data_IF_071990047746
#
_entry.id   IF_071990047746
#
_cell.length_a   1.000
_cell.length_b   1.000
_cell.length_c   1.000
_cell.angle_alpha   90.00
_cell.angle_beta   90.00
_cell.angle_gamma   90.00
#
_symmetry.space_group_name_H-M   'P 1'
#
loop_
_entity.id
_entity.type
_entity.pdbx_description
1 polymer ?
#
# COMPACT_ATOMS: atom_id res chain seq x y z
N UNK A 1 6.75 -1.04 -31.08
CA UNK A 1 7.12 0.36 -30.84
C UNK A 1 6.80 0.02 -29.14
N UNK A 2 8.00 0.21 -28.29
CA UNK A 2 7.65 -0.56 -26.90
C UNK A 2 7.73 0.91 -26.79
N UNK A 3 7.23 1.20 -25.46
CA UNK A 3 6.72 2.16 -25.05
C UNK A 3 7.68 2.58 -23.54
N UNK A 4 8.91 3.63 -23.35
CA UNK A 4 9.60 3.91 -22.75
C UNK A 4 8.80 3.84 -21.46
N UNK A 5 9.72 2.99 -20.40
CA UNK A 5 9.02 3.02 -18.96
C UNK A 5 9.33 4.05 -18.32
N UNK A 6 8.32 5.56 -18.16
CA UNK A 6 8.29 6.49 -17.41
C UNK A 6 8.71 6.78 -16.31
N UNK A 7 8.40 5.03 -15.99
CA UNK A 7 8.34 5.32 -13.66
C UNK A 7 9.90 5.16 -13.73
N UNK A 8 10.96 4.97 -14.88
CA UNK A 8 12.14 4.50 -14.86
C UNK A 8 13.17 5.43 -15.00
N UNK A 9 12.55 6.64 -15.94
CA UNK A 9 13.40 8.24 -15.79
C UNK A 9 13.52 8.79 -15.05
N UNK A 10 14.25 9.74 -14.74
CA UNK A 10 14.22 11.16 -13.61
C UNK A 10 13.70 12.38 -14.11
N UNK A 11 12.89 12.48 -12.91
CA UNK A 11 11.98 13.92 -13.48
C UNK A 11 12.75 14.97 -13.66
N UNK A 12 12.31 16.00 -13.97
CA UNK A 12 12.57 17.60 -14.30
C UNK A 12 12.45 18.29 -12.46
N UNK A 13 11.48 17.96 -12.36
CA UNK A 13 11.25 18.35 -10.82
C UNK A 13 11.09 16.93 -9.83
N UNK A 14 12.57 17.15 -8.80
CA UNK A 14 12.19 16.14 -7.39
C UNK A 14 11.33 16.76 -6.58
N UNK A 15 10.24 16.23 -6.58
CA UNK A 15 8.78 15.83 -5.27
C UNK A 15 9.47 14.87 -4.63
N UNK A 16 10.05 15.15 -3.26
CA UNK A 16 10.23 14.17 -2.37
C UNK A 16 8.79 12.90 -2.15
N UNK A 17 8.08 12.26 -2.70
CA UNK A 17 6.76 11.46 -1.52
C UNK A 17 7.88 10.91 -0.41
N UNK A 18 7.29 11.75 0.77
CA UNK A 18 7.86 10.76 1.88
C UNK A 18 6.90 9.54 2.28
N UNK A 19 5.81 9.22 1.81
CA UNK A 19 4.96 8.46 2.21
C UNK A 19 3.97 8.17 1.35
N UNK A 20 3.85 6.68 0.52
CA UNK A 20 2.08 6.81 -0.34
C UNK A 20 1.69 5.58 0.46
N UNK A 21 0.39 5.16 0.27
CA UNK A 21 -0.33 4.69 0.61
C UNK A 21 -1.73 4.25 0.35
N UNK A 22 -2.45 3.64 1.09
CA UNK A 22 -4.01 3.58 0.73
C UNK A 22 -4.84 3.25 1.96
N UNK A 23 -5.95 4.46 1.82
CA UNK A 23 -6.85 4.66 3.16
C UNK A 23 -8.14 4.10 3.32
N UNK A 24 -8.87 3.73 4.21
CA UNK A 24 -9.85 3.44 4.39
C UNK A 24 -10.17 1.87 3.23
N UNK A 25 -9.38 1.40 3.67
CA UNK A 25 -9.58 -0.33 3.12
C UNK A 25 -10.47 -1.19 4.17
N UNK A 26 -11.88 -1.30 3.83
CA UNK A 26 -12.70 -2.56 4.46
C UNK A 26 -12.18 -4.23 4.63
N UNK A 27 -11.88 -4.39 5.39
CA UNK A 27 -11.74 -5.73 5.12
C UNK A 27 -12.18 -6.40 6.26
N UNK A 28 -12.57 -7.78 6.64
CA UNK A 28 -13.47 -8.58 7.58
C UNK A 28 -11.91 -9.38 8.09
N UNK A 29 -12.49 -9.59 9.53
CA UNK A 29 -11.04 -9.63 10.27
C UNK A 29 -11.80 -10.53 11.49
N UNK A 30 -10.95 -11.63 11.55
CA UNK A 30 -11.04 -13.07 12.65
C UNK A 30 -10.16 -12.55 14.05
N UNK A 31 -10.77 -12.62 15.03
CA UNK A 31 -9.78 -12.04 15.85
C UNK A 31 -9.73 -13.30 17.22
N UNK A 32 -9.11 -14.10 17.36
CA UNK A 32 -8.66 -15.17 17.69
C UNK A 32 -8.51 -15.34 19.14
N UNK A 33 -9.54 -15.87 20.30
CA UNK A 33 -9.79 -16.07 21.58
C UNK A 33 -9.26 -17.22 21.96
N UNK A 34 -8.54 -17.18 23.06
CA UNK A 34 -8.34 -18.39 23.63
C UNK A 34 -9.47 -19.16 24.46
N UNK A 35 -9.50 -20.44 23.99
CA UNK A 35 -11.24 -21.33 24.85
C UNK A 35 -12.47 -21.03 24.34
N UNK A 36 -12.58 -19.92 23.25
CA UNK A 36 -14.03 -19.18 22.88
C UNK A 36 -13.88 -18.74 21.59
N UNK A 37 -15.08 -19.27 20.74
CA UNK A 37 -15.64 -18.78 19.36
C UNK A 37 -15.02 -17.14 19.22
N UNK A 38 -13.91 -17.44 18.41
CA UNK A 38 -13.28 -15.90 17.53
C UNK A 38 -14.45 -14.82 17.23
N UNK A 39 -14.14 -13.76 17.28
CA UNK A 39 -14.87 -12.53 16.92
C UNK A 39 -14.75 -12.35 15.45
N UNK A 40 -15.67 -11.83 15.01
CA UNK A 40 -15.40 -11.79 13.49
C UNK A 40 -15.85 -9.86 13.12
N UNK A 41 -14.97 -8.83 12.78
CA UNK A 41 -15.12 -7.65 12.72
C UNK A 41 -15.42 -7.32 11.22
N UNK A 42 -15.89 -6.14 10.81
CA UNK A 42 -15.36 -5.08 9.94
C UNK A 42 -14.58 -4.01 10.05
N UNK A 43 -13.19 -4.07 9.91
CA UNK A 43 -12.58 -3.35 10.09
C UNK A 43 -11.95 -2.45 9.15
N UNK A 44 -11.14 -1.17 9.53
CA UNK A 44 -10.74 -0.44 8.20
C UNK A 44 -9.43 0.20 9.12
N UNK A 45 -8.59 -0.08 7.75
CA UNK A 45 -6.80 -0.28 7.66
C UNK A 45 -6.68 1.05 6.83
N UNK A 46 -5.44 1.62 6.93
CA UNK A 46 -4.89 2.45 7.00
C UNK A 46 -3.61 2.37 6.24
N UNK A 47 -3.02 1.95 5.39
CA UNK A 47 -1.54 1.36 5.35
C UNK A 47 -1.03 2.07 4.32
N UNK A 48 -0.01 2.01 4.57
CA UNK A 48 1.25 3.12 3.94
C UNK A 48 2.72 2.63 3.75
N UNK A 49 3.78 2.86 2.79
CA UNK A 49 4.86 2.42 2.58
C UNK A 49 5.71 3.98 2.71
N UNK A 50 6.93 3.94 3.55
CA UNK A 50 7.71 4.63 3.56
C UNK A 50 8.69 4.67 1.79
N UNK A 51 8.93 6.07 1.21
CA UNK A 51 9.34 6.09 -0.14
C UNK A 51 10.55 6.61 0.06
N UNK A 52 11.66 6.60 -0.27
CA UNK A 52 13.03 6.84 -0.47
C UNK A 52 12.66 8.07 -1.49
N UNK A 53 13.69 9.22 -1.60
CA UNK A 53 13.62 10.22 -2.60
C UNK A 53 14.08 10.31 -3.99
N UNK A 54 14.13 8.56 -4.35
CA UNK A 54 14.94 8.64 -5.51
C UNK A 54 14.41 7.89 -6.02
N UNK A 55 12.50 7.33 -6.47
CA UNK A 55 11.91 6.51 -6.32
C UNK A 55 10.57 7.72 -6.22
N UNK A 56 10.08 7.64 -8.27
CA UNK A 56 9.01 8.63 -8.57
C UNK A 56 7.80 8.10 -7.64
N UNK A 57 7.65 6.44 -7.66
CA UNK A 57 6.12 6.44 -6.88
C UNK A 57 6.58 5.27 -6.33
N UNK A 58 5.56 4.62 -5.77
CA UNK A 58 4.97 3.14 -4.85
C UNK A 58 4.51 2.85 -6.34
N UNK A 59 4.93 1.15 -6.45
CA UNK A 59 4.10 0.65 -7.16
C UNK A 59 2.91 -0.08 -6.37
N UNK A 60 1.82 0.72 -6.28
CA UNK A 60 0.95 0.15 -5.76
C UNK A 60 -0.39 -0.82 -5.92
N UNK A 61 -0.22 -1.42 -7.44
CA UNK A 61 -0.62 -2.54 -7.43
C UNK A 61 -0.12 -4.14 -6.67
N UNK A 62 0.72 -3.45 -6.72
CA UNK A 62 1.62 -4.57 -6.13
C UNK A 62 1.96 -4.92 -4.31
N UNK A 63 1.28 -3.49 -4.04
CA UNK A 63 1.68 -3.82 -2.66
C UNK A 63 0.23 -4.17 -1.87
N UNK A 64 -0.85 -3.78 -2.49
CA UNK A 64 -2.07 -4.92 -2.24
C UNK A 64 -1.92 -5.83 -1.87
N UNK A 65 -1.15 -7.00 -2.90
CA UNK A 65 -1.27 -8.64 -2.74
C UNK A 65 -0.45 -8.46 -1.20
N UNK A 66 -0.35 -7.90 -0.94
CA UNK A 66 0.34 -7.77 1.01
C UNK A 66 -0.57 -7.66 2.12
N UNK A 67 -2.11 -7.06 1.30
CA UNK A 67 -3.41 -6.50 2.13
C UNK A 67 -4.35 -8.07 1.73
N UNK A 68 -4.12 -8.81 1.21
CA UNK A 68 -4.81 -9.84 0.35
C UNK A 68 -4.77 -11.16 1.25
#
# INVERSE_FOLDING_TARGET
MELSDIQSTIPDIRINLSRVGVRNVRKLVEVARVGKRPAIFISKFDIFVDLPGSLKGANLSRNFEVID
#
